data_IF_226127600351
#
_entry.id   IF_226127600351
#
_cell.length_a   1.000
_cell.length_b   1.000
_cell.length_c   1.000
_cell.angle_alpha   90.00
_cell.angle_beta   90.00
_cell.angle_gamma   90.00
#
_symmetry.space_group_name_H-M   'P 1'
#
loop_
_entity.id
_entity.type
_entity.pdbx_description
1 polymer ?
#
# COMPACT_ATOMS: atom_id res chain seq x y z
N UNK A 1 -4.68 22.37 23.65
CA UNK A 1 -3.60 23.04 22.23
C UNK A 1 -2.47 22.44 22.33
N UNK A 2 -2.11 21.12 22.50
CA UNK A 2 -0.84 20.69 21.75
C UNK A 2 -0.55 20.10 20.51
N UNK A 3 -0.68 20.39 19.43
CA UNK A 3 -0.71 19.35 18.40
C UNK A 3 -0.91 18.21 18.26
N UNK A 4 -2.60 18.06 17.77
CA UNK A 4 -2.72 16.27 17.21
C UNK A 4 -1.82 16.28 15.90
N UNK A 5 -0.54 15.98 15.44
CA UNK A 5 -0.47 15.70 14.06
C UNK A 5 -1.30 15.18 13.30
N UNK A 6 -1.76 15.64 12.49
CA UNK A 6 -3.28 14.78 12.22
C UNK A 6 -2.26 14.05 11.10
N UNK A 7 -2.48 12.57 11.68
CA UNK A 7 -2.08 11.24 11.17
C UNK A 7 -2.10 11.20 9.17
N UNK A 8 -1.47 10.60 8.61
CA UNK A 8 -0.77 11.87 7.50
C UNK A 8 -2.02 11.39 6.28
N UNK A 9 -1.79 12.05 5.26
CA UNK A 9 -2.88 11.60 4.11
C UNK A 9 -1.96 11.47 3.24
N UNK A 10 -1.59 10.02 3.22
CA UNK A 10 -0.38 9.69 1.93
C UNK A 10 -1.07 9.70 1.08
N UNK A 11 -0.10 10.04 0.16
CA UNK A 11 -0.81 10.35 -1.14
C UNK A 11 -0.80 9.23 -1.51
N UNK A 12 -1.50 8.46 -2.19
CA UNK A 12 -1.42 7.05 -3.33
C UNK A 12 -1.40 7.47 -4.65
N UNK A 13 -0.38 7.33 -5.28
CA UNK A 13 -0.92 7.21 -6.89
C UNK A 13 0.04 6.61 -7.56
N UNK A 14 -0.66 6.31 -9.12
CA UNK A 14 -0.84 4.81 -10.04
C UNK A 14 0.34 5.38 -10.66
N UNK A 15 1.01 4.28 -11.06
CA UNK A 15 1.44 4.52 -12.53
C UNK A 15 0.74 3.95 -13.55
N UNK A 16 0.61 4.63 -15.18
CA UNK A 16 -0.21 4.14 -15.97
C UNK A 16 -0.24 3.03 -16.27
N UNK A 17 0.56 2.00 -16.04
CA UNK A 17 0.16 0.25 -16.05
C UNK A 17 -0.43 -0.34 -14.78
N UNK A 18 -0.27 0.31 -13.78
CA UNK A 18 -1.08 -0.40 -12.66
C UNK A 18 -2.30 0.06 -12.77
N UNK A 19 -2.64 1.36 -13.15
CA UNK A 19 -3.87 2.04 -13.11
C UNK A 19 -4.92 1.38 -14.02
N UNK A 20 -3.90 0.99 -15.36
CA UNK A 20 -4.59 -0.05 -16.66
C UNK A 20 -5.24 -1.27 -15.93
N UNK A 21 -3.68 -1.96 -15.54
CA UNK A 21 -4.58 -3.12 -14.91
C UNK A 21 -5.75 -3.30 -13.78
N UNK A 22 -5.51 -1.99 -12.83
CA UNK A 22 -6.90 -1.81 -11.59
C UNK A 22 -7.84 -1.72 -12.59
N UNK A 23 -7.89 -0.98 -13.49
CA UNK A 23 -9.29 -0.41 -14.35
C UNK A 23 -9.89 -1.80 -15.32
N UNK A 24 -9.05 -2.79 -15.48
CA UNK A 24 -8.70 -4.22 -16.03
C UNK A 24 -9.50 -5.10 -15.12
N UNK A 25 -9.52 -4.83 -14.08
CA UNK A 25 -10.03 -5.91 -13.01
C UNK A 25 -11.89 -6.34 -12.84
N UNK A 26 -11.83 -7.14 -11.94
CA UNK A 26 -13.32 -7.42 -11.43
C UNK A 26 -13.72 -6.94 -10.35
N UNK A 27 -14.65 -6.30 -10.52
CA UNK A 27 -15.64 -5.26 -9.23
C UNK A 27 -15.10 -5.48 -7.59
N UNK A 28 -14.96 -7.23 -7.43
CA UNK A 28 -14.51 -7.73 -6.39
C UNK A 28 -13.61 -6.95 -6.09
N UNK A 29 -12.00 -7.25 -6.94
CA UNK A 29 -10.94 -7.43 -7.17
C UNK A 29 -10.35 -5.46 -6.77
N UNK A 30 -11.11 -4.91 -7.27
CA UNK A 30 -11.59 -3.13 -7.64
C UNK A 30 -11.90 -2.73 -6.04
N UNK A 31 -12.49 -3.23 -5.34
CA UNK A 31 -13.28 -3.08 -4.09
C UNK A 31 -12.27 -3.50 -3.25
N UNK A 32 -12.02 -4.59 -3.22
CA UNK A 32 -10.74 -5.04 -2.28
C UNK A 32 -9.44 -3.97 -2.40
N UNK A 33 -8.92 -3.88 -3.36
CA UNK A 33 -7.69 -2.75 -3.77
C UNK A 33 -7.77 -1.65 -3.35
N UNK A 34 -9.06 -0.94 -3.81
CA UNK A 34 -9.59 0.54 -3.19
C UNK A 34 -9.73 0.17 -1.42
N UNK A 35 -10.13 -0.98 -1.26
CA UNK A 35 -10.31 -0.99 0.56
C UNK A 35 -8.52 -0.98 0.91
N UNK A 36 -8.20 -2.01 0.13
CA UNK A 36 -6.26 -1.95 0.63
C UNK A 36 -5.61 -0.27 0.86
N UNK A 37 -5.84 0.13 -0.35
CA UNK A 37 -5.72 1.80 -0.88
C UNK A 37 -6.05 2.14 0.80
N UNK A 38 -7.29 2.17 1.09
CA UNK A 38 -7.93 3.04 2.16
C UNK A 38 -6.93 2.75 3.92
N UNK A 39 -6.80 1.12 4.14
CA UNK A 39 -5.98 0.97 4.85
C UNK A 39 -4.47 1.59 5.18
N UNK A 40 -3.75 1.40 3.96
CA UNK A 40 -2.39 2.08 3.87
C UNK A 40 -2.46 3.91 3.92
N UNK A 41 -3.04 4.24 3.38
CA UNK A 41 -3.55 5.98 3.34
C UNK A 41 -3.88 6.12 5.07
N UNK A 42 -4.23 5.23 5.89
CA UNK A 42 -4.37 5.71 6.89
C UNK A 42 -3.29 5.27 8.38
N UNK A 43 -2.41 4.03 7.25
CA UNK A 43 -1.92 3.50 8.20
C UNK A 43 -0.65 4.77 8.83
N UNK A 44 -0.22 3.98 10.37
CA UNK A 44 0.41 5.00 11.16
C UNK A 44 1.96 5.06 10.84
N UNK A 45 2.35 3.69 10.26
CA UNK A 45 3.50 3.50 9.93
C UNK A 45 3.46 2.41 8.71
N UNK A 46 3.37 3.18 7.10
CA UNK A 46 3.21 1.86 6.06
C UNK A 46 4.53 1.78 5.55
N UNK A 47 5.55 2.14 5.95
CA UNK A 47 7.14 1.57 5.93
C UNK A 47 7.28 -0.42 6.34
N UNK A 48 6.28 -0.53 7.30
CA UNK A 48 6.39 -2.19 7.54
C UNK A 48 7.50 -2.67 7.57
N UNK A 49 8.51 -2.09 8.39
CA UNK A 49 10.20 -2.82 8.13
C UNK A 49 9.98 -4.10 8.95
N UNK A 50 9.65 -4.89 8.21
CA UNK A 50 9.78 -6.38 7.79
C UNK A 50 9.64 -7.47 9.43
N UNK A 51 9.04 -6.55 10.18
CA UNK A 51 9.16 -7.35 11.81
C UNK A 51 7.55 -6.87 12.39
N UNK A 52 7.23 -5.61 11.87
CA UNK A 52 5.95 -5.30 12.58
C UNK A 52 5.24 -4.92 11.70
N UNK A 53 4.96 -6.06 10.59
CA UNK A 53 4.04 -5.70 9.68
C UNK A 53 2.53 -5.29 9.96
N UNK A 54 2.19 -5.93 11.53
CA UNK A 54 0.72 -6.32 11.64
C UNK A 54 -0.28 -5.19 13.05
N UNK A 55 0.79 -4.02 13.00
CA UNK A 55 -0.02 -3.01 13.80
C UNK A 55 -1.48 -2.44 13.63
N UNK A 56 -2.21 -2.36 12.78
CA UNK A 56 -2.83 -1.95 12.36
C UNK A 56 -3.99 -2.26 10.86
N UNK A 57 -3.33 -3.43 10.29
CA UNK A 57 -3.79 -3.91 8.82
C UNK A 57 -4.46 -4.78 9.36
N UNK A 58 -5.73 -5.11 8.38
CA UNK A 58 -6.76 -6.09 8.35
C UNK A 58 -5.86 -7.31 8.27
N UNK A 59 -6.58 -8.52 8.93
CA UNK A 59 -5.78 -9.72 8.66
C UNK A 59 -6.08 -10.17 7.08
N UNK A 60 -6.47 -9.48 6.32
CA UNK A 60 -6.90 -10.00 4.77
C UNK A 60 -6.25 -9.41 4.13
N UNK A 61 -5.16 -8.69 4.20
CA UNK A 61 -4.19 -7.61 3.29
C UNK A 61 -2.44 -8.10 4.28
N UNK A 62 -2.02 -8.57 3.73
CA UNK A 62 -0.37 -8.93 4.10
C UNK A 62 0.89 -7.70 3.09
N UNK A 63 1.41 -6.51 4.36
CA UNK A 63 2.29 -5.95 3.44
C UNK A 63 3.55 -6.63 4.29
N UNK A 64 4.73 -6.85 2.90
CA UNK A 64 6.27 -7.07 3.26
C UNK A 64 6.89 -6.16 2.13
N UNK A 65 8.32 -6.45 2.09
CA UNK A 65 9.61 -5.69 1.04
C UNK A 65 9.35 -6.81 0.33
N UNK A 66 9.59 -6.21 -0.90
CA UNK A 66 10.16 -7.03 -2.32
C UNK A 66 11.13 -7.90 -1.84
N UNK A 67 12.03 -6.74 -1.89
CA UNK A 67 13.81 -7.46 -1.82
C UNK A 67 14.09 -6.56 0.20
N UNK A 68 14.31 -7.92 0.89
CA UNK A 68 14.38 -7.70 2.52
C UNK A 68 16.07 -7.21 2.76
N UNK A 69 16.32 -6.10 1.94
CA UNK A 69 17.75 -5.18 2.18
C UNK A 69 17.33 -4.13 1.95
N UNK A 70 16.33 -3.35 1.38
CA UNK A 70 15.97 -1.85 1.23
C UNK A 70 15.09 -1.91 2.00
N UNK A 71 14.45 -1.28 2.89
CA UNK A 71 13.39 -0.71 3.71
C UNK A 71 13.06 0.57 2.95
N UNK A 72 13.37 0.97 2.09
CA UNK A 72 13.30 2.28 1.32
C UNK A 72 12.56 1.11 -0.48
N UNK A 73 12.64 0.19 -0.67
CA UNK A 73 12.30 -0.43 -1.76
C UNK A 73 10.98 -0.62 -2.16
N UNK A 74 10.84 -1.27 -3.12
CA UNK A 74 8.80 -1.91 -3.30
C UNK A 74 8.80 -2.52 -2.31
N UNK A 75 7.01 -2.76 -2.27
CA UNK A 75 6.70 -3.50 -1.12
C UNK A 75 5.48 -4.10 -1.46
N UNK A 76 5.20 -5.42 -1.55
CA UNK A 76 4.08 -5.92 -1.85
C UNK A 76 2.94 -6.02 -1.02
N UNK A 77 2.12 -5.71 -1.15
CA UNK A 77 0.62 -5.90 0.00
C UNK A 77 -0.07 -7.33 -0.90
N UNK A 78 -0.24 -8.11 -0.33
CA UNK A 78 -1.29 -9.48 -0.25
C UNK A 78 -2.35 -9.47 -0.23
N UNK A 79 -3.65 -9.79 -0.94
CA UNK A 79 -4.70 -9.68 -0.57
C UNK A 79 -5.41 -10.89 -0.78
N UNK A 80 -6.37 -10.85 0.27
CA UNK A 80 -7.39 -11.94 0.05
C UNK A 80 -6.55 -13.48 0.03
N UNK A 81 -5.55 -13.22 1.00
CA UNK A 81 -4.61 -14.80 1.07
C UNK A 81 -3.82 -15.38 -0.17
N UNK A 82 -3.77 -14.30 -1.28
CA UNK A 82 -3.14 -14.65 -2.48
C UNK A 82 -4.04 -14.61 -3.51
N UNK A 83 -5.35 -14.00 -3.54
CA UNK A 83 -6.03 -13.63 -4.77
C UNK A 83 -5.68 -12.28 -5.84
N UNK A 84 -5.05 -11.39 -4.74
CA UNK A 84 -4.32 -10.15 -5.43
C UNK A 84 -3.38 -9.92 -4.60
N UNK A 85 -2.81 -9.11 -5.65
CA UNK A 85 -1.47 -8.20 -5.24
C UNK A 85 -1.37 -6.95 -5.38
N UNK A 86 -0.71 -6.29 -4.85
CA UNK A 86 -0.39 -4.82 -5.14
C UNK A 86 1.33 -4.24 -4.84
N UNK A 87 1.71 -4.17 -5.75
CA UNK A 87 3.18 -3.29 -5.56
C UNK A 87 3.36 -2.28 -5.66
N UNK A 88 4.00 -1.70 -4.39
CA UNK A 88 4.03 0.03 -4.41
C UNK A 88 5.57 0.32 -3.43
N UNK A 89 6.10 1.49 -4.51
CA UNK A 89 7.21 2.03 -3.79
C UNK A 89 6.63 3.33 -2.99
N UNK A 90 7.24 3.47 -1.54
CA UNK A 90 6.97 4.70 -0.97
C UNK A 90 8.61 5.39 -1.31
N UNK A 91 7.89 6.92 -1.62
CA UNK A 91 8.73 7.96 -2.08
C UNK A 91 8.93 8.80 -0.49
N UNK A 92 9.82 9.09 0.04
CA UNK A 92 10.35 10.26 1.11
C UNK A 92 10.39 11.01 1.11
N UNK A 93 9.83 12.32 0.05
CA UNK A 93 9.56 13.65 0.17
C UNK A 93 9.33 14.06 1.54
N UNK A 94 10.48 14.86 2.15
CA UNK A 94 10.56 15.55 3.79
C UNK A 94 8.87 16.23 3.83
N UNK A 95 8.53 16.34 2.70
CA UNK A 95 7.10 17.75 3.14
C UNK A 95 5.84 16.59 2.49
N UNK A 96 5.81 15.45 1.81
CA UNK A 96 4.61 15.16 1.12
C UNK A 96 4.76 13.45 1.02
N UNK A 97 4.40 12.41 2.18
CA UNK A 97 4.78 11.61 1.63
C UNK A 97 4.23 10.65 0.62
N UNK A 98 4.81 9.74 0.05
CA UNK A 98 3.93 9.34 -1.10
C UNK A 98 3.88 7.80 -1.55
N UNK A 99 2.86 7.32 -1.78
CA UNK A 99 2.90 5.63 -1.92
C UNK A 99 2.38 5.74 -3.32
N UNK A 100 3.31 5.05 -4.05
CA UNK A 100 3.63 5.17 -5.81
C UNK A 100 2.96 3.35 -6.04
N UNK A 101 1.64 3.29 -6.30
CA UNK A 101 1.47 2.09 -7.04
C UNK A 101 2.00 1.69 -8.56
N UNK A 102 2.96 0.65 -8.73
CA UNK A 102 4.15 0.26 -9.49
C UNK A 102 3.00 -1.03 -10.72
N UNK A 103 2.67 -1.39 -9.69
CA UNK A 103 1.67 -2.87 -10.31
C UNK A 103 0.37 -4.07 -9.48
N UNK A 104 -0.02 -3.85 -10.12
CA UNK A 104 -1.41 -4.40 -9.47
C UNK A 104 -2.06 -5.59 -9.91
N UNK A 105 -2.32 -6.88 -9.37
CA UNK A 105 -2.78 -7.75 -9.96
C UNK A 105 -4.01 -8.89 -9.32
N UNK A 106 -4.72 -8.95 -9.76
CA UNK A 106 -5.88 -9.95 -9.48
C UNK A 106 -6.81 -11.31 -10.03
N UNK A 107 -6.64 -12.26 -9.51
CA UNK A 107 -7.00 -13.31 -9.99
C UNK A 107 -8.61 -13.84 -9.92
#
# INVERSE_FOLDING_TARGET
MTDELPGPPWKMDWTAEALQEFEGMPEDGKQLVLSARAELITATDPYFRGIDADLGLPHWITVRPLASTSPGGPHIADLAGGRGWLIFTFTRRHADPQITVTDAFWS
#
